data_IF_870881262131
#
_entry.id   IF_870881262131
#
_cell.length_a   1.000
_cell.length_b   1.000
_cell.length_c   1.000
_cell.angle_alpha   90.00
_cell.angle_beta   90.00
_cell.angle_gamma   90.00
#
_symmetry.space_group_name_H-M   'P 1'
#
loop_
_entity.id
_entity.type
_entity.pdbx_description
1 polymer ?
#
# COMPACT_ATOMS: atom_id res chain seq x y z
N UNK A 1 13.56 12.43 0.87
CA UNK A 1 13.56 12.46 2.47
C UNK A 1 12.14 11.44 2.50
N UNK A 2 12.37 10.64 3.46
CA UNK A 2 11.50 9.42 3.34
C UNK A 2 11.36 9.72 4.83
N UNK A 3 10.09 10.79 4.68
CA UNK A 3 9.12 11.44 5.94
C UNK A 3 7.95 10.95 6.01
N UNK A 4 7.36 10.13 7.08
CA UNK A 4 6.17 10.12 7.01
C UNK A 4 5.18 11.10 7.37
N UNK A 5 4.28 11.97 6.80
CA UNK A 5 3.15 12.75 7.22
C UNK A 5 2.34 12.97 7.78
N UNK A 6 1.99 13.69 9.05
CA UNK A 6 0.42 13.15 9.71
C UNK A 6 -0.75 13.01 8.57
N UNK A 7 -1.34 12.21 9.10
CA UNK A 7 -1.92 11.12 8.80
C UNK A 7 -3.78 11.69 9.02
N UNK A 8 -4.70 12.20 7.94
CA UNK A 8 -5.90 12.40 8.22
C UNK A 8 -6.98 11.18 8.56
N UNK A 9 -6.08 10.29 8.19
CA UNK A 9 -7.09 8.51 7.93
C UNK A 9 -6.65 8.06 8.82
N UNK A 10 -7.81 7.12 9.25
CA UNK A 10 -6.86 6.07 10.59
C UNK A 10 -6.52 5.01 10.33
N UNK A 11 -5.73 4.16 11.07
CA UNK A 11 -5.34 3.15 10.25
C UNK A 11 -6.61 1.72 10.19
N UNK A 12 -7.51 1.67 10.84
CA UNK A 12 -8.07 0.59 10.69
C UNK A 12 -9.15 1.41 9.18
N UNK A 13 -9.47 2.84 8.86
CA UNK A 13 -9.77 2.78 7.05
C UNK A 13 -8.71 1.95 6.87
N UNK A 14 -7.35 2.03 6.49
CA UNK A 14 -6.22 1.68 5.63
C UNK A 14 -6.68 0.13 5.42
N UNK A 15 -6.22 -0.53 6.61
CA UNK A 15 -6.56 -2.05 6.69
C UNK A 15 -7.94 -2.40 5.90
N UNK A 16 -9.40 -1.66 5.74
CA UNK A 16 -10.05 -1.89 5.31
C UNK A 16 -10.15 -1.66 3.88
N UNK A 17 -9.72 -0.31 2.77
CA UNK A 17 -9.32 -0.37 1.78
C UNK A 17 -8.44 -1.44 1.16
N UNK A 18 -7.41 -1.93 2.09
CA UNK A 18 -6.42 -2.66 1.70
C UNK A 18 -6.93 -4.12 1.52
N UNK A 19 -7.93 -4.91 2.48
CA UNK A 19 -8.65 -6.04 2.40
C UNK A 19 -9.52 -5.84 1.09
N UNK A 20 -10.41 -4.98 0.92
CA UNK A 20 -11.05 -4.70 -0.49
C UNK A 20 -10.11 -5.09 -1.44
N UNK A 21 -9.20 -4.27 -2.05
CA UNK A 21 -7.97 -4.56 -2.66
C UNK A 21 -7.69 -5.81 -2.90
N UNK A 22 -7.20 -6.66 -2.09
CA UNK A 22 -6.81 -8.02 -2.19
C UNK A 22 -7.58 -8.76 -2.59
N UNK A 23 -9.35 -8.63 -1.77
CA UNK A 23 -10.13 -9.07 -2.91
C UNK A 23 -10.28 -9.40 -4.30
N UNK A 24 -10.44 -8.09 -4.57
CA UNK A 24 -10.77 -7.88 -5.93
C UNK A 24 -9.56 -8.16 -6.80
N UNK A 25 -8.29 -8.06 -6.38
CA UNK A 25 -7.07 -8.64 -6.93
C UNK A 25 -7.43 -9.96 -6.82
N UNK A 26 -7.63 -10.76 -6.06
CA UNK A 26 -8.14 -12.29 -6.15
C UNK A 26 -8.99 -12.81 -6.94
N UNK A 27 -10.32 -11.93 -6.92
CA UNK A 27 -11.41 -12.33 -8.06
C UNK A 27 -10.70 -12.02 -9.17
N UNK A 28 -10.08 -11.12 -9.39
CA UNK A 28 -9.17 -11.16 -11.28
C UNK A 28 -8.43 -12.19 -11.53
N UNK A 29 -7.59 -12.81 -10.71
CA UNK A 29 -6.71 -13.68 -10.73
C UNK A 29 -7.39 -15.25 -10.73
N UNK A 30 -8.55 -15.49 -10.28
CA UNK A 30 -9.73 -16.48 -10.52
C UNK A 30 -9.94 -16.44 -11.46
N UNK A 31 -10.46 -15.21 -11.97
CA UNK A 31 -10.84 -15.12 -13.85
C UNK A 31 -9.97 -15.32 -14.90
N UNK A 32 -8.31 -15.44 -14.35
CA UNK A 32 -7.16 -15.47 -15.40
C UNK A 32 -6.95 -14.25 -15.87
N UNK A 33 -7.42 -12.95 -15.39
CA UNK A 33 -7.11 -11.49 -15.65
C UNK A 33 -5.65 -11.31 -14.53
N UNK A 34 -4.83 -10.87 -15.79
CA UNK A 34 -3.48 -10.38 -14.53
C UNK A 34 -3.15 -8.91 -14.82
N UNK A 35 -4.01 -8.35 -15.99
CA UNK A 35 -4.05 -6.85 -15.63
C UNK A 35 -5.19 -6.40 -14.50
N UNK A 36 -4.79 -5.25 -13.71
CA UNK A 36 -5.80 -4.47 -12.65
C UNK A 36 -6.07 -3.82 -13.09
N UNK A 37 -5.63 -2.29 -13.59
CA UNK A 37 -6.37 -1.51 -14.19
C UNK A 37 -5.33 -0.65 -15.24
N UNK A 38 -5.92 -0.49 -16.21
CA UNK A 38 -4.76 0.13 -17.49
C UNK A 38 -3.47 -0.99 -17.99
N UNK A 39 -2.49 -0.52 -17.87
CA UNK A 39 -1.10 -1.65 -18.04
C UNK A 39 -0.36 -1.83 -16.39
N UNK A 40 -0.78 -1.62 -15.49
CA UNK A 40 -0.95 -2.14 -14.12
C UNK A 40 -1.29 -3.64 -14.15
N UNK A 41 -0.58 -4.65 -13.74
CA UNK A 41 -0.60 -6.13 -13.41
C UNK A 41 -1.01 -6.10 -12.31
N UNK A 42 -2.23 -7.16 -11.75
CA UNK A 42 -2.48 -7.64 -10.59
C UNK A 42 -1.07 -7.83 -9.55
N UNK A 43 -0.30 -8.39 -10.36
CA UNK A 43 0.97 -8.55 -9.02
C UNK A 43 1.40 -7.61 -8.72
N UNK A 44 1.73 -6.31 -9.64
CA UNK A 44 2.43 -5.73 -9.42
C UNK A 44 1.43 -4.23 -8.73
N UNK A 45 0.33 -4.47 -8.39
CA UNK A 45 -0.12 -3.82 -7.52
C UNK A 45 -0.25 -4.81 -6.38
N UNK A 46 -0.54 -5.87 -6.36
CA UNK A 46 -0.59 -6.60 -4.85
C UNK A 46 0.96 -6.75 -4.00
N UNK A 47 1.91 -6.28 -4.79
CA UNK A 47 3.59 -5.65 -4.55
C UNK A 47 3.45 -4.22 -3.81
N UNK A 48 2.99 -3.41 -4.52
CA UNK A 48 2.68 -2.05 -4.14
C UNK A 48 1.77 -2.21 -2.93
N UNK A 49 0.45 -2.56 -2.74
CA UNK A 49 0.11 -2.60 -1.56
C UNK A 49 0.62 -3.23 -0.49
N UNK A 50 1.34 -4.23 -0.83
CA UNK A 50 2.42 -4.98 0.09
C UNK A 50 3.37 -4.00 0.62
N UNK A 51 3.63 -3.06 0.33
CA UNK A 51 4.99 -2.41 0.86
C UNK A 51 4.42 -1.07 1.35
N UNK A 52 3.14 -1.14 1.32
CA UNK A 52 2.00 0.19 2.18
C UNK A 52 1.71 -0.35 3.20
N UNK A 53 1.58 -1.87 3.33
CA UNK A 53 1.32 -2.65 5.03
C UNK A 53 2.61 -2.27 5.63
N UNK A 54 4.13 -2.55 5.04
CA UNK A 54 5.15 -2.47 5.40
C UNK A 54 5.72 -1.28 6.36
N UNK A 55 5.26 -0.03 5.38
CA UNK A 55 5.36 1.58 5.79
C UNK A 55 4.06 1.48 7.25
N UNK A 56 2.60 1.43 7.17
CA UNK A 56 1.86 1.17 7.84
C UNK A 56 2.22 0.12 9.61
N UNK A 57 3.09 -0.25 9.29
CA UNK A 57 3.83 -1.32 10.43
C UNK A 57 4.71 -0.66 10.91
N UNK A 58 6.20 0.01 10.23
CA UNK A 58 6.74 0.10 10.73
C UNK A 58 6.26 1.63 11.50
N UNK A 59 5.37 2.64 10.76
CA UNK A 59 4.94 3.30 11.48
C UNK A 59 4.27 3.16 12.94
N UNK A 60 3.58 2.15 13.07
CA UNK A 60 2.78 1.67 14.15
C UNK A 60 3.80 1.24 15.62
N UNK A 61 4.93 0.91 14.84
CA UNK A 61 5.98 0.24 15.66
C UNK A 61 6.89 1.16 15.52
N UNK A 62 7.19 2.38 14.95
CA UNK A 62 7.67 3.44 15.41
C UNK A 62 9.44 2.84 15.06
N UNK A 63 9.66 2.18 14.07
CA UNK A 63 10.91 1.65 12.96
C UNK A 63 11.16 2.49 12.02
N UNK A 64 11.66 3.68 12.56
CA UNK A 64 11.80 4.54 10.97
C UNK A 64 13.57 3.83 10.51
N UNK A 65 14.17 3.38 10.52
CA UNK A 65 15.08 2.78 10.04
C UNK A 65 14.25 1.93 8.70
N UNK A 66 12.99 1.43 9.27
CA UNK A 66 12.30 0.26 7.93
C UNK A 66 12.11 1.35 6.61
N UNK A 67 11.44 2.66 7.46
CA UNK A 67 10.90 3.55 6.56
C UNK A 67 11.84 4.59 5.67
N UNK A 68 13.40 4.22 6.28
CA UNK A 68 14.17 5.21 5.27
C UNK A 68 14.73 4.49 4.62
N UNK A 69 14.47 2.73 4.41
CA UNK A 69 14.91 1.47 3.82
C UNK A 69 13.80 1.54 2.46
N UNK A 70 12.53 2.28 2.49
CA UNK A 70 11.40 2.01 1.64
C UNK A 70 11.68 2.93 0.39
N UNK A 71 11.57 2.75 -0.64
CA UNK A 71 11.74 3.96 -1.53
C UNK A 71 11.17 5.00 -1.75
N UNK A 72 11.51 6.13 -2.28
CA UNK A 72 10.60 7.69 -1.83
C UNK A 72 9.30 7.83 -2.40
N UNK A 73 9.22 7.12 -3.72
CA UNK A 73 7.98 6.84 -4.89
C UNK A 73 7.00 6.15 -3.56
N UNK A 74 7.03 5.44 -2.82
CA UNK A 74 6.72 4.52 -2.03
C UNK A 74 6.03 5.42 -1.48
N UNK A 75 6.67 5.87 -0.10
CA UNK A 75 6.25 6.80 0.75
C UNK A 75 5.54 8.16 -0.06
N UNK A 76 5.89 8.74 -1.02
CA UNK A 76 5.06 10.04 -1.67
C UNK A 76 3.64 9.07 -1.67
N UNK A 77 3.60 8.19 -2.20
CA UNK A 77 2.24 7.72 -2.66
C UNK A 77 1.26 6.90 -1.52
N UNK A 78 1.90 6.15 -0.51
CA UNK A 78 1.30 5.95 0.85
C UNK A 78 1.12 7.24 1.50
N UNK A 79 1.91 8.15 1.66
CA UNK A 79 1.11 9.58 2.24
C UNK A 79 0.06 10.37 1.24
N UNK A 80 -0.18 10.33 0.18
CA UNK A 80 -1.47 10.77 -0.90
C UNK A 80 -2.29 9.83 -0.38
N UNK A 81 -2.24 8.68 -0.28
CA UNK A 81 -3.70 7.66 -0.35
C UNK A 81 -4.04 7.85 1.14
N UNK A 82 -3.01 7.96 2.30
CA UNK A 82 -3.78 8.47 3.77
C UNK A 82 -3.77 9.77 4.48
N UNK A 83 -3.67 10.45 2.81
CA UNK A 83 -4.66 12.13 3.49
C UNK A 83 -6.37 12.09 2.49
#
# INVERSE_FOLDING_TARGET
MNKLLPTDKSVSWYLSEMKEHVIEIRELLDRGETKYRGDITCAQHAKTEAYDLIVLTAELFNMDEVIEAVPDKIIERFNKKRR
#
